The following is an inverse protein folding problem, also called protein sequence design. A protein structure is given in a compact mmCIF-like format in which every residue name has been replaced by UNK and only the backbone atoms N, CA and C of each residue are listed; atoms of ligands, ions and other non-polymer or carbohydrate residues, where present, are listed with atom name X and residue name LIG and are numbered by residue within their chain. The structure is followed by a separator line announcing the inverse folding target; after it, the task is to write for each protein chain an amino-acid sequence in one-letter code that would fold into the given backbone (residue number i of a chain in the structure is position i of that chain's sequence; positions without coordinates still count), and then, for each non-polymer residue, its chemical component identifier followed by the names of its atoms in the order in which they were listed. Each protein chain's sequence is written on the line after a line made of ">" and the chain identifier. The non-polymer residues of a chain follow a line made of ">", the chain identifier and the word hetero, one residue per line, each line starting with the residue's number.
data_IF_720018370347
#
_entry.id   IF_720018370347
#
_cell.length_a   1.000
_cell.length_b   1.000
_cell.length_c   1.000
_cell.angle_alpha   90.00
_cell.angle_beta   90.00
_cell.angle_gamma   90.00
#
_symmetry.space_group_name_H-M   'P 1'
#
loop_
_entity.id
_entity.type
_entity.pdbx_description
1 polymer ?
#
# COMPACT_ATOMS: atom_id res chain seq x y z
N UNK A 1 13.68 -8.64 -12.32
CA UNK A 1 13.89 -9.06 -11.16
C UNK A 1 12.12 -8.97 -10.95
N UNK A 2 11.55 -8.28 -12.13
CA UNK A 2 9.60 -8.37 -11.96
C UNK A 2 8.86 -9.81 -11.65
N UNK A 3 9.68 -11.19 -12.06
CA UNK A 3 9.27 -12.52 -11.74
C UNK A 3 9.14 -12.32 -9.96
N UNK A 4 10.56 -12.04 -9.60
CA UNK A 4 11.31 -12.77 -8.11
C UNK A 4 10.13 -11.39 -7.08
N UNK A 5 9.96 -10.41 -7.67
CA UNK A 5 8.37 -9.50 -6.89
C UNK A 5 7.35 -10.26 -6.87
N UNK A 6 6.94 -10.86 -7.91
CA UNK A 6 5.68 -11.17 -8.28
C UNK A 6 5.08 -12.54 -8.24
N UNK A 7 6.40 -13.72 -9.18
CA UNK A 7 6.11 -15.21 -9.38
C UNK A 7 4.97 -15.86 -9.89
N UNK A 8 4.37 -14.88 -10.90
CA UNK A 8 3.18 -14.63 -11.72
C UNK A 8 1.54 -14.05 -11.46
N UNK A 9 1.61 -13.54 -10.54
CA UNK A 9 0.94 -12.50 -9.81
C UNK A 9 1.22 -10.91 -10.03
N UNK A 10 1.07 -10.27 -10.98
CA UNK A 10 2.26 -9.41 -11.36
C UNK A 10 1.15 -8.25 -11.52
N UNK A 11 0.27 -7.90 -10.60
CA UNK A 11 -1.14 -7.14 -10.08
C UNK A 11 -1.71 -6.02 -11.24
N UNK A 12 -1.66 -4.31 -10.67
CA UNK A 12 -1.40 -4.15 -11.78
C UNK A 12 -0.70 -2.66 -12.46
N UNK A 13 0.17 -2.87 -12.02
CA UNK A 13 1.78 -2.02 -12.07
C UNK A 13 2.59 -2.52 -12.77
N UNK A 14 2.86 -4.33 -13.01
CA UNK A 14 3.96 -4.60 -13.95
C UNK A 14 3.02 -6.05 -14.39
N UNK A 15 1.90 -6.26 -14.42
CA UNK A 15 1.27 -7.19 -15.15
C UNK A 15 1.63 -6.38 -16.99
N UNK A 16 1.87 -7.97 -17.74
CA UNK A 16 1.04 -7.61 -19.06
C UNK A 16 0.39 -7.22 -19.77
N UNK A 17 0.34 -6.51 -20.74
CA UNK A 17 -1.37 -5.84 -21.54
C UNK A 17 -2.23 -7.16 -21.96
N UNK A 18 -2.81 -7.64 -21.31
CA UNK A 18 -3.89 -8.30 -21.27
C UNK A 18 -5.42 -8.44 -20.95
N UNK A 19 -6.04 -9.68 -21.20
CA UNK A 19 -7.37 -9.54 -20.81
C UNK A 19 -7.32 -9.51 -18.89
N UNK A 20 -6.77 -9.99 -18.32
CA UNK A 20 -6.35 -10.50 -16.90
C UNK A 20 -6.05 -8.91 -16.38
N UNK A 21 -5.14 -8.53 -16.84
CA UNK A 21 -5.17 -6.74 -16.72
C UNK A 21 -6.11 -5.60 -17.06
N UNK A 22 -7.01 -6.28 -18.40
CA UNK A 22 -8.00 -5.27 -18.44
C UNK A 22 -8.98 -5.16 -17.01
N UNK A 23 -9.35 -6.56 -16.91
CA UNK A 23 -10.26 -6.57 -15.70
C UNK A 23 -9.27 -6.40 -14.63
N UNK A 24 -8.32 -6.47 -13.90
CA UNK A 24 -8.04 -5.42 -12.97
C UNK A 24 -7.92 -4.48 -13.04
N UNK A 25 -7.47 -3.54 -13.98
CA UNK A 25 -7.73 -2.33 -14.91
C UNK A 25 -9.13 -1.30 -14.49
N UNK A 26 -10.24 -1.90 -15.24
CA UNK A 26 -11.52 -1.92 -14.66
C UNK A 26 -11.85 -1.98 -13.19
N UNK A 27 -11.75 -3.07 -12.39
CA UNK A 27 -11.94 -3.36 -11.12
C UNK A 27 -11.28 -2.11 -10.31
N UNK A 28 -10.01 -2.04 -10.51
CA UNK A 28 -9.27 -0.56 -9.92
C UNK A 28 -10.02 0.46 -10.11
N UNK A 29 -10.35 1.15 -11.30
CA UNK A 29 -10.75 1.93 -11.88
C UNK A 29 -12.01 2.77 -11.64
N UNK A 30 -13.30 1.54 -11.58
CA UNK A 30 -14.76 1.63 -11.22
C UNK A 30 -15.36 1.68 -10.39
N UNK A 31 -14.31 0.40 -9.36
CA UNK A 31 -14.99 0.46 -7.55
C UNK A 31 -13.57 0.81 -6.62
N UNK A 32 -12.76 0.80 -6.52
CA UNK A 32 -11.45 0.95 -5.64
C UNK A 32 -11.38 2.76 -5.84
N UNK A 33 -11.03 3.25 -7.17
CA UNK A 33 -10.75 4.66 -7.67
C UNK A 33 -11.85 5.45 -8.19
N UNK A 34 -12.93 5.32 -8.37
CA UNK A 34 -14.13 5.89 -8.77
C UNK A 34 -13.61 7.33 -8.39
N UNK A 35 -15.00 8.08 -8.62
CA UNK A 35 -14.62 9.43 -8.37
C UNK A 35 -15.27 9.42 -6.84
N UNK A 36 -16.29 9.26 -6.69
CA UNK A 36 -17.73 8.46 -5.58
C UNK A 36 -16.28 7.97 -4.39
N UNK A 37 -16.12 7.05 -4.73
CA UNK A 37 -14.86 6.17 -3.27
C UNK A 37 -13.77 7.62 -3.05
N UNK A 38 -13.13 8.16 -4.33
CA UNK A 38 -12.12 9.07 -3.64
C UNK A 38 -13.11 10.31 -2.94
N UNK A 39 -14.13 10.78 -3.33
CA UNK A 39 -14.95 11.55 -2.32
C UNK A 39 -15.03 11.05 -0.98
N UNK A 40 -15.13 9.74 -0.86
CA UNK A 40 -15.54 8.89 0.19
C UNK A 40 -14.28 9.28 1.83
N UNK A 41 -13.32 9.23 1.09
CA UNK A 41 -12.29 9.35 1.62
C UNK A 41 -11.71 10.98 1.86
N UNK A 42 -12.73 11.96 1.44
CA UNK A 42 -12.16 13.20 2.18
C UNK A 42 -11.93 13.14 3.78
N UNK A 43 -12.93 12.65 4.40
CA UNK A 43 -12.62 12.90 5.96
C UNK A 43 -11.23 12.60 6.45
N UNK A 44 -10.89 11.48 5.96
CA UNK A 44 -9.72 10.40 6.19
C UNK A 44 -8.63 11.95 5.89
N UNK A 45 -8.56 12.34 4.67
CA UNK A 45 -7.62 13.36 3.65
C UNK A 45 -7.44 14.55 4.44
N UNK A 46 -8.95 15.12 5.46
CA UNK A 46 -8.83 16.23 6.41
C UNK A 46 -8.36 16.17 7.82
N UNK A 47 -8.56 14.96 8.48
CA UNK A 47 -7.75 14.49 9.51
C UNK A 47 -6.20 14.50 9.92
N UNK A 48 -6.36 13.73 8.36
CA UNK A 48 -4.53 13.81 8.32
C UNK A 48 -4.13 14.99 8.18
N UNK A 49 -4.62 16.02 6.97
CA UNK A 49 -3.94 17.15 7.06
C UNK A 49 -3.99 17.81 8.40
N UNK A 50 -4.45 17.72 8.98
CA UNK A 50 -5.43 18.06 10.18
C UNK A 50 -4.06 17.58 11.47
N UNK A 51 -3.85 16.43 11.44
CA UNK A 51 -2.40 16.11 12.08
C UNK A 51 -0.97 16.75 11.43
N UNK A 52 -1.12 17.09 10.21
CA UNK A 52 0.35 17.37 9.71
C UNK A 52 0.27 19.14 9.90
N UNK A 53 -0.69 20.04 9.63
CA UNK A 53 -0.83 21.23 10.65
C UNK A 53 -0.54 20.93 11.77
N UNK A 54 -0.81 20.31 12.70
CA UNK A 54 0.11 20.62 13.94
C UNK A 54 1.20 19.86 14.29
N UNK A 55 1.59 19.12 13.34
CA UNK A 55 3.15 18.91 13.56
C UNK A 55 3.92 20.35 13.18
N UNK A 56 3.42 20.56 12.25
CA UNK A 56 4.19 21.85 11.24
C UNK A 56 4.10 23.33 12.70
N UNK A 57 3.06 23.10 13.29
CA UNK A 57 2.82 23.97 14.36
C UNK A 57 3.60 23.95 15.34
N UNK A 58 3.66 22.53 16.43
CA UNK A 58 4.62 22.59 17.05
C UNK A 58 6.33 22.40 16.89
N UNK A 59 6.62 22.37 15.55
CA UNK A 59 7.97 22.50 15.09
C UNK A 59 8.45 23.69 14.58
N UNK A 60 7.88 24.30 14.96
CA UNK A 60 7.88 26.03 14.34
C UNK A 60 8.78 26.46 16.14
N UNK A 61 10.19 27.02 16.65
CA UNK A 61 10.63 27.40 17.61
C UNK A 61 10.07 28.49 18.21
N UNK A 62 10.20 29.18 19.44
CA UNK A 62 9.80 30.53 19.51
C UNK A 62 11.40 31.10 19.40
N UNK A 63 11.65 32.33 19.19
CA UNK A 63 13.17 33.43 19.10
C UNK A 63 13.71 32.90 19.93
N UNK A 64 14.79 32.84 20.05
CA UNK A 64 16.17 32.83 18.89
C UNK A 64 16.70 31.46 17.97
N UNK A 65 15.95 30.39 17.82
CA UNK A 65 15.87 29.38 17.21
C UNK A 65 15.21 29.01 16.02
N UNK A 66 15.22 29.78 15.25
CA UNK A 66 14.61 29.65 14.40
C UNK A 66 15.06 28.45 13.10
N UNK A 67 14.23 27.05 13.62
CA UNK A 67 14.75 25.55 13.28
C UNK A 67 13.78 25.56 11.49
N UNK A 68 14.52 25.37 10.49
CA UNK A 68 13.83 24.90 9.05
C UNK A 68 12.71 23.90 9.51
N UNK A 69 11.87 23.38 9.05
CA UNK A 69 10.91 22.16 8.90
C UNK A 69 11.19 21.78 7.24
N UNK A 70 11.12 20.00 7.73
CA UNK A 70 11.31 19.44 6.42
C UNK A 70 10.24 19.15 6.15
N UNK A 71 9.62 20.12 5.05
CA UNK A 71 8.23 20.17 4.37
C UNK A 71 7.59 18.32 3.66
N UNK A 72 9.30 18.05 2.44
CA UNK A 72 9.39 16.68 2.58
C UNK A 72 8.67 15.72 3.01
N UNK A 73 9.82 15.47 4.21
CA UNK A 73 9.45 14.39 4.82
C UNK A 73 7.83 14.56 5.73
N UNK A 74 7.41 15.41 6.15
CA UNK A 74 6.01 15.93 6.36
C UNK A 74 5.28 15.37 5.70
N UNK A 75 4.82 16.15 4.33
CA UNK A 75 4.07 15.51 3.57
C UNK A 75 4.18 14.27 2.93
N UNK A 76 5.17 13.52 3.04
CA UNK A 76 5.55 12.34 2.47
C UNK A 76 4.89 11.79 4.07
N UNK A 77 4.72 11.60 5.02
CA UNK A 77 4.15 11.34 5.81
C UNK A 77 2.40 11.06 5.82
N UNK A 78 2.25 12.15 5.24
CA UNK A 78 1.04 12.65 5.41
C UNK A 78 0.15 11.36 3.99
N UNK A 79 0.87 11.28 3.32
CA UNK A 79 0.36 10.29 1.90
C UNK A 79 0.20 9.22 2.51
N UNK A 80 1.54 8.86 3.19
CA UNK A 80 1.38 7.06 3.66
C UNK A 80 0.52 7.23 4.79
N UNK A 81 0.29 7.75 5.54
CA UNK A 81 -1.17 8.06 6.26
C UNK A 81 -2.34 8.19 5.76
N UNK A 82 -2.46 8.93 4.68
CA UNK A 82 -3.71 8.90 4.36
C UNK A 82 -4.38 7.66 3.21
N UNK A 83 -3.05 7.04 2.21
CA UNK A 83 -3.12 6.12 1.53
C UNK A 83 -3.33 4.62 2.48
N UNK A 84 -2.52 4.46 3.82
CA UNK A 84 -2.65 3.36 4.11
C UNK A 84 -4.39 3.34 5.09
N UNK A 85 -4.52 4.37 5.76
CA UNK A 85 -6.05 4.46 6.29
C UNK A 85 -7.16 4.63 4.81
N UNK A 86 -6.83 4.69 3.88
CA UNK A 86 -7.85 4.25 2.93
C UNK A 86 -8.05 3.15 2.15
N UNK A 87 -6.62 2.40 2.48
CA UNK A 87 -6.69 1.20 2.05
C UNK A 87 -7.15 0.14 3.59
N UNK A 88 -6.64 0.38 4.21
CA UNK A 88 -7.07 -0.66 5.39
C UNK A 88 -7.83 -0.09 6.36
N UNK A 89 -7.87 1.17 6.70
CA UNK A 89 -9.01 1.91 7.66
C UNK A 89 -8.71 2.39 8.46
N UNK A 90 -8.88 2.91 9.27
CA UNK A 90 -8.87 3.91 10.61
C UNK A 90 -8.55 3.24 11.67
N UNK A 91 -8.54 2.20 11.62
CA UNK A 91 -8.66 1.39 13.12
C UNK A 91 -7.10 0.67 13.44
N UNK A 92 -7.08 1.35 14.96
CA UNK A 92 -5.77 0.40 14.65
C UNK A 92 -4.95 -1.26 14.17
N UNK A 93 -4.60 -1.61 13.78
CA UNK A 93 -4.13 -2.92 13.19
C UNK A 93 -2.44 -3.10 13.61
N UNK A 94 -2.73 -4.40 13.86
CA UNK A 94 -1.28 -5.10 13.55
C UNK A 94 -0.32 -4.88 12.56
N UNK A 95 0.48 -4.51 13.29
CA UNK A 95 1.73 -4.19 11.82
C UNK A 95 1.49 -2.70 10.95
N UNK A 96 1.14 -1.75 11.29
CA UNK A 96 0.99 -0.47 10.72
C UNK A 96 2.32 -0.05 10.33
N UNK A 97 3.19 0.16 11.38
CA UNK A 97 4.35 0.26 11.22
C UNK A 97 4.96 -0.32 10.40
N UNK A 98 5.05 -1.56 10.39
CA UNK A 98 5.95 -2.88 9.74
C UNK A 98 5.34 -3.14 8.22
N UNK A 99 3.76 -1.77 7.89
CA UNK A 99 3.12 -1.75 6.81
C UNK A 99 4.12 -0.45 6.05
N UNK A 100 4.48 0.60 6.83
CA UNK A 100 5.02 1.78 6.43
C UNK A 100 6.60 1.59 6.37
N UNK A 101 6.94 0.76 7.06
CA UNK A 101 8.57 0.91 6.91
C UNK A 101 8.62 -0.22 5.52
N UNK A 102 8.08 -1.36 4.91
CA UNK A 102 7.95 -2.25 4.24
C UNK A 102 7.63 -1.35 2.59
N UNK A 103 6.92 -0.25 2.75
CA UNK A 103 6.19 0.57 1.65
C UNK A 103 7.83 1.57 1.55
N UNK A 104 8.28 1.93 2.48
CA UNK A 104 9.54 2.75 2.42
C UNK A 104 10.68 1.97 1.80
N UNK A 105 10.90 0.60 2.47
CA UNK A 105 12.13 -0.08 1.93
C UNK A 105 11.51 -0.23 0.66
N UNK A 106 10.80 -0.73 0.02
CA UNK A 106 10.03 -1.25 -1.48
C UNK A 106 10.64 0.04 -2.46
N UNK A 107 9.54 1.64 -1.96
CA UNK A 107 10.26 2.29 -2.67
C UNK A 107 12.03 2.68 -3.02
N UNK A 108 12.68 2.57 -1.83
CA UNK A 108 13.86 2.32 -1.72
C UNK A 108 14.78 1.44 -2.44
N UNK A 109 14.11 -0.04 -2.47
CA UNK A 109 14.39 -0.84 -3.78
C UNK A 109 14.10 0.43 -5.22
N UNK A 110 14.86 0.35 -5.69
CA UNK A 110 14.60 1.75 -7.11
C UNK A 110 14.84 -0.27 -8.38
N UNK A 111 13.81 -0.43 -8.54
CA UNK A 111 13.11 -1.66 -10.07
C UNK A 111 14.36 -0.71 -10.99
N UNK A 112 15.15 -1.87 -11.27
CA UNK A 112 15.65 -1.81 -12.54
C UNK A 112 16.89 -1.06 -12.52
N UNK A 113 17.77 -0.22 -11.65
CA UNK A 113 18.90 -0.47 -11.01
C UNK A 113 19.59 -0.98 -10.32
N UNK A 114 19.49 -2.55 -10.38
CA UNK A 114 20.07 -3.54 -9.65
C UNK A 114 21.14 -4.44 -10.61
N UNK A 115 22.20 -4.80 -10.03
CA UNK A 115 23.25 -5.44 -11.54
C UNK A 115 22.27 -6.54 -12.03
N UNK A 116 21.90 -7.61 -11.24
CA UNK A 116 21.05 -8.50 -12.12
C UNK A 116 19.65 -7.94 -12.85
N UNK A 117 19.16 -6.95 -12.82
CA UNK A 117 18.68 -6.27 -14.08
C UNK A 117 19.55 -5.97 -15.11
N UNK A 118 20.63 -5.47 -15.15
CA UNK A 118 21.31 -4.61 -15.58
C UNK A 118 21.93 -5.70 -16.56
N UNK A 119 22.56 -7.01 -16.34
CA UNK A 119 23.02 -8.03 -16.55
C UNK A 119 22.21 -9.27 -16.21
N UNK A 120 20.88 -9.44 -16.83
CA UNK A 120 20.05 -11.02 -16.57
C UNK A 120 21.04 -11.95 -16.64
N UNK A 121 21.76 -12.00 -17.46
CA UNK A 121 22.64 -13.31 -18.12
C UNK A 121 24.15 -13.45 -17.72
N UNK A 122 24.54 -12.88 -16.48
CA UNK A 122 25.18 -12.95 -15.72
C UNK A 122 25.29 -14.04 -14.69
N UNK A 123 25.22 -14.95 -13.91
CA UNK A 123 25.62 -15.42 -13.17
C UNK A 123 26.46 -14.75 -11.54
N UNK A 124 27.33 -13.96 -12.11
CA UNK A 124 28.11 -13.61 -11.05
C UNK A 124 27.26 -12.40 -10.53
N UNK A 125 26.67 -11.26 -11.49
CA UNK A 125 25.63 -10.07 -11.12
C UNK A 125 24.71 -10.79 -10.28
N UNK A 126 24.18 -12.50 -10.14
CA UNK A 126 22.98 -12.63 -9.54
C UNK A 126 23.63 -12.92 -8.10
N UNK A 127 24.84 -13.98 -7.77
CA UNK A 127 25.53 -13.98 -6.97
C UNK A 127 26.14 -13.26 -6.33
N UNK A 128 26.73 -12.16 -6.69
CA UNK A 128 27.48 -10.62 -6.35
C UNK A 128 25.84 -9.71 -5.67
N UNK A 129 24.79 -9.73 -6.16
CA UNK A 129 23.62 -8.89 -5.27
C UNK A 129 22.79 -9.48 -4.61
N UNK A 130 22.95 -8.83 -3.38
CA UNK A 130 21.96 -8.83 -2.54
C UNK A 130 20.30 -8.43 -2.61
N UNK A 131 20.50 -8.20 -3.84
CA UNK A 131 18.57 -7.56 -4.05
C UNK A 131 17.70 -9.08 -4.39
N UNK A 132 18.17 -9.96 -4.64
CA UNK A 132 17.30 -10.74 -4.51
C UNK A 132 16.67 -11.21 -3.79
N UNK A 133 17.59 -11.79 -1.94
CA UNK A 133 17.35 -11.97 -1.23
C UNK A 133 16.18 -10.56 -0.36
N UNK A 134 16.67 -9.53 -0.57
CA UNK A 134 16.15 -8.52 -0.36
C UNK A 134 14.54 -8.39 -0.96
N UNK A 135 14.52 -8.92 -1.85
CA UNK A 135 13.00 -8.73 -2.91
C UNK A 135 11.96 -9.83 -1.99
N UNK A 136 12.78 -11.31 -2.09
CA UNK A 136 12.39 -12.26 -1.20
C UNK A 136 11.69 -11.99 -0.01
N UNK A 137 12.46 -11.36 0.94
CA UNK A 137 12.32 -10.86 2.22
C UNK A 137 10.85 -10.38 2.57
N UNK A 138 11.28 -8.68 1.43
CA UNK A 138 10.04 -7.98 1.69
C UNK A 138 8.94 -8.30 0.82
N UNK A 139 8.86 -9.13 -0.47
CA UNK A 139 7.81 -10.06 -0.44
C UNK A 139 6.99 -10.74 0.63
N UNK A 140 7.66 -11.54 1.29
CA UNK A 140 7.13 -12.44 2.13
C UNK A 140 6.79 -11.65 3.46
N UNK A 141 7.16 -10.52 4.18
CA UNK A 141 6.91 -9.56 5.13
C UNK A 141 5.58 -9.05 4.34
N UNK A 142 5.15 -8.63 3.09
CA UNK A 142 3.94 -8.08 2.69
C UNK A 142 3.03 -8.72 2.43
N UNK A 143 3.03 -10.34 2.20
CA UNK A 143 2.51 -11.28 2.15
C UNK A 143 1.45 -11.59 3.82
N UNK A 144 2.38 -11.62 4.32
CA UNK A 144 1.85 -11.52 5.82
C UNK A 144 1.07 -10.56 6.47
N UNK A 145 1.56 -9.86 5.94
CA UNK A 145 0.90 -8.07 6.21
C UNK A 145 -0.75 -8.21 5.57
N UNK A 146 -0.71 -8.41 4.44
CA UNK A 146 -1.71 -8.69 3.49
C UNK A 146 -2.96 -9.56 4.11
N UNK A 147 -2.24 -10.78 4.64
CA UNK A 147 -2.92 -12.15 5.07
C UNK A 147 -3.67 -11.41 6.76
N UNK A 148 -2.52 -10.65 7.68
CA UNK A 148 -3.42 -10.36 8.38
C UNK A 148 -4.19 -9.86 8.27
N UNK A 149 -4.03 -8.41 7.32
CA UNK A 149 -5.38 -7.61 7.34
C UNK A 149 -6.31 -7.98 6.88
N UNK A 150 -6.23 -9.07 5.63
CA UNK A 150 -7.23 -9.82 4.98
C UNK A 150 -8.28 -10.14 6.33
N UNK A 151 -7.72 -11.16 7.20
CA UNK A 151 -7.81 -12.37 8.28
C UNK A 151 -8.40 -11.29 9.34
N UNK A 152 -8.34 -10.23 9.42
CA UNK A 152 -9.09 -8.86 10.57
C UNK A 152 -10.06 -8.24 9.94
N UNK A 153 -10.20 -8.01 8.55
CA UNK A 153 -11.14 -7.44 7.81
C UNK A 153 -11.94 -8.42 7.96
N UNK A 154 -11.99 -10.03 8.15
CA UNK A 154 -13.08 -11.23 7.76
C UNK A 154 -13.50 -11.29 9.02
N UNK A 155 -12.89 -11.31 9.96
CA UNK A 155 -13.47 -11.44 11.46
C UNK A 155 -14.16 -10.13 12.39
N UNK A 156 -14.14 -9.39 11.50
CA UNK A 156 -14.45 -8.04 11.70
C UNK A 156 -16.51 -8.32 10.98
N UNK A 157 -16.35 -8.36 10.02
CA UNK A 157 -17.60 -8.46 9.13
C UNK A 157 -17.94 -10.08 9.94
N UNK A 158 -17.74 -10.89 10.36
CA UNK A 158 -18.45 -12.19 11.24
C UNK A 158 -19.10 -11.78 12.31
N UNK A 159 -17.55 -10.96 12.82
CA UNK A 159 -18.48 -9.83 14.35
C UNK A 159 -19.40 -9.01 14.19
N UNK A 160 -20.03 -8.18 13.10
CA UNK A 160 -21.08 -7.73 12.72
C UNK A 160 -20.18 -6.18 12.81
N UNK A 161 -19.36 -5.55 13.06
CA UNK A 161 -18.99 -4.60 13.63
C UNK A 161 -18.41 -3.67 12.11
N UNK A 162 -19.11 -4.07 11.07
CA UNK A 162 -18.66 -3.36 9.94
C UNK A 162 -19.99 -2.20 9.78
N UNK A 163 -20.08 -0.76 10.09
CA UNK A 163 -20.64 0.21 9.54
C UNK A 163 -20.63 0.38 8.12
N UNK A 164 -21.41 1.57 7.47
CA UNK A 164 -21.22 1.04 5.83
C UNK A 164 -20.03 2.87 5.90
N UNK A 165 -20.95 3.37 6.82
CA UNK A 165 -19.61 4.75 6.34
C UNK A 165 -18.20 4.55 6.54
N UNK A 166 -17.67 3.63 6.99
CA UNK A 166 -16.04 3.20 7.42
C UNK A 166 -15.28 2.03 6.30
N UNK A 167 -16.56 1.63 5.10
CA UNK A 167 -15.71 0.94 4.27
C UNK A 167 -14.37 1.44 3.45
N UNK A 168 -13.49 0.66 3.66
CA UNK A 168 -12.15 1.03 3.17
C UNK A 168 -12.09 -0.16 2.24
N UNK A 169 -10.92 0.01 1.16
CA UNK A 169 -11.07 -0.88 -0.41
C UNK A 169 -10.62 -1.83 -0.09
N UNK A 170 -10.37 -2.66 1.09
CA UNK A 170 -10.56 -4.31 1.53
C UNK A 170 -11.97 -4.46 1.57
N UNK A 171 -12.31 -3.53 2.39
CA UNK A 171 -13.57 -4.45 2.27
C UNK A 171 -14.69 -4.43 1.50
N UNK A 172 -14.16 -3.18 0.37
CA UNK A 172 -14.63 -3.37 -1.33
C UNK A 172 -14.28 -4.44 -2.42
N UNK A 173 -13.04 -4.59 -2.00
CA UNK A 173 -12.56 -6.08 -2.27
C UNK A 173 -12.90 -7.28 -2.15
N UNK A 174 -13.13 -7.97 -0.97
CA UNK A 174 -13.49 -9.03 -0.28
C UNK A 174 -15.25 -8.97 -0.47
N UNK A 175 -15.60 -7.79 -0.65
CA UNK A 175 -17.20 -7.96 -1.23
C UNK A 175 -17.42 -8.03 -2.71
N UNK A 176 -16.66 -7.51 -3.53
CA UNK A 176 -16.33 -8.13 -4.89
C UNK A 176 -16.09 -9.76 -4.59
N UNK A 177 -15.11 -10.18 -4.10
CA UNK A 177 -14.50 -11.67 -3.64
C UNK A 177 -16.17 -12.38 -3.57
N UNK A 178 -16.85 -11.73 -2.78
CA UNK A 178 -17.76 -12.53 -2.72
C UNK A 178 -19.14 -12.45 -3.31
N UNK A 179 -19.62 -11.21 -4.46
CA UNK A 179 -20.57 -11.22 -5.14
C UNK A 179 -20.26 -12.24 -6.51
N UNK A 180 -18.69 -12.32 -7.04
CA UNK A 180 -18.18 -13.05 -7.87
C UNK A 180 -17.78 -14.51 -7.56
N UNK A 181 -17.39 -15.02 -6.63
CA UNK A 181 -17.55 -16.63 -6.15
C UNK A 181 -18.89 -17.18 -6.55
N UNK A 182 -20.10 -16.77 -6.75
CA UNK A 182 -21.43 -17.97 -5.77
C UNK A 182 -21.48 -17.94 -8.23
N UNK A 183 -20.83 -17.23 -8.82
CA UNK A 183 -20.82 -18.20 -10.40
C UNK A 183 -20.12 -19.18 -11.11
N UNK A 184 -19.44 -19.74 -9.93
CA UNK A 184 -18.96 -21.02 -10.20
C UNK A 184 -19.80 -22.35 -9.77
N UNK A 185 -20.84 -22.59 -9.75
CA UNK A 185 -21.54 -24.35 -10.07
C UNK A 185 -22.15 -24.22 -11.22
#
# INVERSE_FOLDING_TARGET
>A
MSRLWFQGSEGLVFAPFGDAWRQLRKICTQELLSARRVHSFRPVRQDELGRLLRAVASSSPSPPERRSVNLTEIIAAYIADSTVRAIIGSRPFKGRDACLKLFEDMFRMRPGLSLPDLFPSSRLAMLVSREPDRIKRCRREMLQITDTVIQEHRERKAAGEGDAEDEDLVDVLLGLQKKWAPSTR
#
